data_IF_723875219327
#
_entry.id   IF_723875219327
#
_cell.length_a   1.000
_cell.length_b   1.000
_cell.length_c   1.000
_cell.angle_alpha   90.00
_cell.angle_beta   90.00
_cell.angle_gamma   90.00
#
_symmetry.space_group_name_H-M   'P 1'
#
loop_
_entity.id
_entity.type
_entity.pdbx_description
1 polymer ?
#
# COMPACT_ATOMS: atom_id res chain seq x y z
N UNK A 1 -1.28 19.12 -5.05
CA UNK A 1 0.01 18.40 -4.46
C UNK A 1 0.42 17.35 -5.48
N UNK A 2 -0.79 16.29 -5.92
CA UNK A 2 -0.25 15.00 -6.50
C UNK A 2 0.56 15.59 -7.99
N UNK A 3 0.07 16.66 -8.78
CA UNK A 3 0.99 16.89 -10.21
C UNK A 3 1.99 17.58 -9.44
N UNK A 4 2.61 17.92 -8.09
CA UNK A 4 3.97 18.48 -7.41
C UNK A 4 4.69 17.09 -7.69
N UNK A 5 4.07 16.50 -6.69
CA UNK A 5 4.88 15.00 -6.61
C UNK A 5 4.87 14.33 -7.91
N UNK A 6 4.17 14.33 -8.79
CA UNK A 6 4.78 13.99 -10.00
C UNK A 6 5.67 13.94 -10.52
N UNK A 7 6.07 15.56 -10.94
CA UNK A 7 7.19 16.27 -11.45
C UNK A 7 8.42 16.03 -10.68
N UNK A 8 8.19 16.01 -8.97
CA UNK A 8 9.50 15.83 -8.02
C UNK A 8 9.91 14.51 -8.21
N UNK A 9 9.24 13.31 -8.43
CA UNK A 9 9.56 11.84 -8.42
C UNK A 9 10.76 11.48 -9.57
N UNK A 10 10.59 12.38 -10.73
CA UNK A 10 11.73 12.68 -11.81
C UNK A 10 12.48 11.47 -12.37
N UNK A 11 11.54 10.46 -12.32
CA UNK A 11 11.85 8.78 -12.61
C UNK A 11 12.88 7.84 -11.59
N UNK A 12 12.84 8.51 -10.15
CA UNK A 12 13.67 7.79 -9.19
C UNK A 12 12.62 6.58 -8.70
N UNK A 13 11.32 6.87 -8.89
CA UNK A 13 10.26 5.70 -8.78
C UNK A 13 9.83 4.85 -9.76
N UNK A 14 9.97 3.26 -10.21
CA UNK A 14 9.90 2.58 -11.62
C UNK A 14 8.40 2.82 -11.61
N UNK A 15 7.59 2.76 -10.70
CA UNK A 15 5.79 3.04 -10.71
C UNK A 15 5.32 4.31 -9.66
N UNK A 16 4.53 4.64 -10.13
CA UNK A 16 3.75 5.73 -9.09
C UNK A 16 2.34 5.38 -9.20
N UNK A 17 1.69 5.21 -7.99
CA UNK A 17 -0.21 5.13 -7.33
C UNK A 17 -0.48 6.66 -7.42
N UNK A 18 -1.62 6.66 -8.05
CA UNK A 18 -2.20 7.98 -8.04
C UNK A 18 -4.09 7.75 -8.07
N UNK A 19 -4.86 8.23 -8.05
CA UNK A 19 -5.83 8.80 -7.99
C UNK A 19 -7.10 8.63 -9.10
N UNK A 20 -8.05 8.49 -9.06
CA UNK A 20 -8.82 9.54 -10.39
C UNK A 20 -8.78 10.99 -10.54
N UNK A 21 -8.37 11.42 -9.56
CA UNK A 21 -8.79 12.70 -9.63
C UNK A 21 -7.16 13.45 -10.52
N UNK A 22 -6.40 12.41 -10.02
CA UNK A 22 -4.80 12.81 -10.65
C UNK A 22 -4.71 12.81 -11.75
N UNK A 23 -4.56 10.92 -12.15
CA UNK A 23 -4.40 10.33 -13.61
C UNK A 23 -5.46 11.03 -14.64
N UNK A 24 -6.72 11.76 -14.36
CA UNK A 24 -7.68 11.76 -15.18
C UNK A 24 -7.38 13.68 -15.68
N UNK A 25 -6.64 14.11 -14.96
CA UNK A 25 -6.58 16.04 -14.68
C UNK A 25 -4.95 15.67 -16.31
N UNK A 26 -5.44 16.58 -16.82
CA UNK A 26 -4.66 17.25 -18.38
C UNK A 26 -3.16 16.89 -18.17
N UNK A 27 -2.51 16.58 -19.18
CA UNK A 27 -1.30 16.22 -18.97
C UNK A 27 -0.68 15.74 -17.76
N UNK A 28 -1.21 15.27 -17.04
CA UNK A 28 -0.76 14.17 -15.66
C UNK A 28 0.15 13.25 -16.22
N UNK A 29 -0.04 12.46 -17.15
CA UNK A 29 0.90 11.59 -17.50
C UNK A 29 2.52 11.57 -18.28
N UNK A 30 2.66 13.30 -18.41
CA UNK A 30 3.66 13.54 -18.98
C UNK A 30 4.86 14.47 -17.86
N UNK A 31 3.93 14.45 -17.12
CA UNK A 31 4.77 15.05 -15.61
C UNK A 31 5.21 13.66 -14.60
N UNK A 32 4.44 12.61 -15.04
CA UNK A 32 5.37 11.38 -14.29
C UNK A 32 6.50 10.95 -15.28
N UNK A 33 6.34 11.18 -16.32
CA UNK A 33 7.68 10.72 -17.29
C UNK A 33 7.50 9.77 -18.01
N UNK A 34 7.77 9.20 -19.06
CA UNK A 34 7.73 7.85 -20.06
C UNK A 34 8.22 6.62 -19.59
N UNK A 35 9.12 6.81 -17.93
CA UNK A 35 9.74 5.27 -17.97
C UNK A 35 9.02 4.89 -16.72
N UNK A 36 7.88 5.41 -15.83
CA UNK A 36 7.46 5.46 -14.85
C UNK A 36 6.12 4.94 -15.36
N UNK A 37 5.74 3.63 -14.72
CA UNK A 37 4.50 2.62 -14.83
C UNK A 37 3.23 3.90 -14.02
N UNK A 38 2.40 4.19 -14.34
CA UNK A 38 1.27 4.69 -13.66
C UNK A 38 0.14 3.79 -13.35
N UNK A 39 -0.30 3.55 -12.26
CA UNK A 39 -0.80 2.69 -11.32
C UNK A 39 -2.31 3.80 -10.92
N UNK A 40 -3.43 3.15 -11.14
CA UNK A 40 -4.62 3.73 -11.50
C UNK A 40 -5.38 3.02 -10.02
N UNK A 41 -5.64 3.63 -9.10
CA UNK A 41 -6.34 3.55 -8.20
C UNK A 41 -7.74 3.21 -8.06
N UNK A 42 -8.70 2.54 -8.45
CA UNK A 42 -10.23 1.90 -8.44
C UNK A 42 -10.76 2.00 -7.19
N UNK A 43 -10.47 2.34 -5.96
CA UNK A 43 -11.18 1.84 -5.11
C UNK A 43 -11.21 3.36 -4.60
N UNK A 44 -12.69 3.48 -4.23
CA UNK A 44 -13.16 4.89 -2.88
C UNK A 44 -12.69 4.68 -1.60
N UNK A 45 -11.71 5.89 -1.58
CA UNK A 45 -11.23 5.98 -0.56
C UNK A 45 -12.40 5.91 0.83
N UNK A 46 -13.82 6.06 0.80
CA UNK A 46 -14.55 6.04 1.55
C UNK A 46 -15.66 4.47 1.41
N UNK A 47 -15.40 3.20 2.23
CA UNK A 47 -15.48 2.23 1.78
C UNK A 47 -17.23 1.88 2.47
N UNK A 48 -18.01 1.38 2.25
CA UNK A 48 -19.18 0.66 3.05
C UNK A 48 -18.90 0.73 4.95
N UNK A 49 -19.36 0.90 5.44
CA UNK A 49 -19.15 0.59 6.88
C UNK A 49 -20.61 -0.57 7.15
N UNK A 50 -20.66 -1.62 7.44
CA UNK A 50 -21.30 -2.35 7.97
C UNK A 50 -21.38 -3.22 9.49
N UNK A 51 -22.48 -3.26 10.17
CA UNK A 51 -22.27 -3.74 11.38
C UNK A 51 -21.76 -2.57 12.36
N UNK A 52 -22.05 -1.58 12.38
CA UNK A 52 -21.29 -0.54 13.46
C UNK A 52 -20.00 -0.07 12.77
N UNK A 53 -19.67 -0.68 11.80
CA UNK A 53 -18.37 -0.55 11.41
C UNK A 53 -17.38 -1.69 11.64
N UNK A 54 -18.04 -2.46 12.27
CA UNK A 54 -16.94 -3.95 12.21
C UNK A 54 -16.58 -4.67 11.39
N UNK A 55 -17.58 -4.24 10.37
CA UNK A 55 -16.78 -4.46 8.86
C UNK A 55 -16.98 -3.44 7.76
N UNK A 56 -16.11 -3.53 6.92
CA UNK A 56 -16.05 -2.50 5.72
C UNK A 56 -16.16 -2.98 4.00
N UNK A 57 -17.00 -3.28 3.41
CA UNK A 57 -17.49 -3.26 1.77
C UNK A 57 -16.29 -2.36 1.17
N UNK A 58 -15.70 -2.70 0.31
CA UNK A 58 -14.61 -2.11 -0.67
C UNK A 58 -15.66 -1.77 -2.15
N UNK A 59 -15.49 -0.37 -2.72
CA UNK A 59 -16.40 -0.49 -4.02
C UNK A 59 -15.52 0.90 -4.84
N UNK A 60 -15.44 0.48 -5.80
CA UNK A 60 -15.17 1.07 -6.94
C UNK A 60 -15.39 2.77 -6.93
N UNK A 61 -14.65 3.29 -7.33
CA UNK A 61 -14.36 5.10 -7.64
C UNK A 61 -14.44 5.24 -8.84
N UNK A 62 -14.10 4.37 -9.33
CA UNK A 62 -14.07 4.08 -11.25
C UNK A 62 -14.14 2.54 -11.52
N UNK A 63 -14.75 2.36 -12.87
CA UNK A 63 -14.62 1.34 -12.99
C UNK A 63 -13.11 0.86 -13.80
N UNK A 64 -12.26 0.29 -13.71
CA UNK A 64 -11.31 -0.78 -14.93
C UNK A 64 -11.47 -0.04 -16.28
N UNK A 65 -12.28 0.01 -17.09
CA UNK A 65 -12.88 -0.34 -18.21
C UNK A 65 -12.86 1.24 -18.39
N UNK A 66 -13.53 2.20 -17.41
CA UNK A 66 -13.39 3.79 -17.95
C UNK A 66 -12.50 4.30 -17.76
N UNK A 67 -11.18 3.66 -17.50
CA UNK A 67 -9.51 3.77 -16.96
C UNK A 67 -8.58 3.44 -17.40
N UNK A 68 -9.20 2.00 -18.41
CA UNK A 68 -8.26 1.43 -18.65
C UNK A 68 -6.55 2.21 -19.88
N UNK A 69 -7.10 3.14 -20.44
CA UNK A 69 -6.26 3.76 -22.11
C UNK A 69 -5.50 4.86 -20.62
N UNK A 70 -5.92 5.29 -19.40
CA UNK A 70 -5.06 6.52 -18.87
C UNK A 70 -4.19 6.07 -18.15
N UNK A 71 -4.25 4.82 -17.88
CA UNK A 71 -2.78 4.11 -16.52
C UNK A 71 -2.55 2.84 -17.20
N UNK A 72 -1.40 2.74 -16.43
CA UNK A 72 -0.56 1.22 -17.27
C UNK A 72 -0.92 0.00 -16.41
N UNK A 73 -1.37 0.22 -15.04
CA UNK A 73 -1.83 -0.99 -14.19
C UNK A 73 -3.18 -0.29 -13.47
N UNK A 74 -3.64 -1.43 -12.75
CA UNK A 74 -4.59 -1.16 -11.79
C UNK A 74 -4.51 -1.27 -10.39
N UNK A 75 -4.85 -0.92 -9.38
CA UNK A 75 -4.75 -1.48 -7.90
C UNK A 75 -6.31 -0.81 -7.26
N UNK A 76 -6.47 -1.91 -6.23
CA UNK A 76 -7.46 -2.23 -4.71
C UNK A 76 -7.04 -1.65 -3.63
N UNK A 77 -7.85 -1.40 -2.99
CA UNK A 77 -7.88 -1.44 -1.23
C UNK A 77 -8.94 -2.11 -0.62
N UNK A 78 -8.83 -3.07 -0.18
CA UNK A 78 -9.75 -3.67 1.06
C UNK A 78 -9.38 -3.70 2.43
N UNK A 79 -9.97 -3.45 3.60
CA UNK A 79 -9.85 -3.27 5.06
C UNK A 79 -10.42 -4.28 5.46
N UNK A 80 -10.52 -5.12 5.99
CA UNK A 80 -10.71 -6.66 6.44
C UNK A 80 -10.38 -6.79 8.10
N UNK A 81 -11.57 -7.20 8.73
CA UNK A 81 -11.60 -8.05 9.44
C UNK A 81 -11.89 -9.42 9.81
N UNK A 82 -10.85 -10.20 10.03
CA UNK A 82 -11.12 -11.85 9.73
C UNK A 82 -11.90 -12.66 11.01
N UNK A 83 -12.40 -12.01 11.60
CA UNK A 83 -13.94 -12.24 12.28
C UNK A 83 -15.10 -11.61 11.99
N UNK A 84 -15.22 -11.02 10.86
CA UNK A 84 -16.62 -10.46 10.72
C UNK A 84 -16.92 -11.27 8.90
N UNK A 85 -17.41 -12.18 8.91
CA UNK A 85 -17.64 -13.29 7.41
C UNK A 85 -18.75 -12.73 6.32
N UNK A 86 -19.44 -11.58 6.83
CA UNK A 86 -19.99 -11.23 5.55
C UNK A 86 -19.12 -9.95 4.91
N UNK A 87 -18.34 -9.08 5.56
CA UNK A 87 -17.42 -8.17 4.89
C UNK A 87 -16.18 -9.28 4.51
N UNK A 88 -15.79 -10.20 4.99
CA UNK A 88 -14.97 -11.08 4.27
C UNK A 88 -15.37 -11.84 2.94
N UNK A 89 -16.55 -12.24 2.37
CA UNK A 89 -16.41 -12.95 1.96
C UNK A 89 -17.31 -12.36 0.56
N UNK A 90 -17.95 -11.18 0.74
CA UNK A 90 -18.63 -9.82 -0.02
C UNK A 90 -17.00 -8.89 -0.28
N UNK A 91 -16.02 -8.84 0.48
CA UNK A 91 -14.95 -8.24 -0.35
C UNK A 91 -13.95 -9.55 -1.43
N UNK A 92 -13.90 -10.49 -1.07
CA UNK A 92 -13.62 -11.64 -1.32
C UNK A 92 -14.15 -11.68 -3.04
N UNK A 93 -15.10 -12.00 -3.23
CA UNK A 93 -16.15 -11.84 -4.44
C UNK A 93 -15.92 -10.24 -5.15
N UNK A 94 -16.08 -9.33 -4.47
CA UNK A 94 -15.55 -8.10 -5.21
C UNK A 94 -14.23 -7.80 -5.86
N UNK A 95 -13.28 -8.75 -5.24
CA UNK A 95 -11.82 -8.44 -5.11
C UNK A 95 -12.10 -9.35 -6.58
N UNK A 96 -12.66 -10.72 -6.91
CA UNK A 96 -12.48 -11.45 -7.72
C UNK A 96 -13.35 -10.58 -9.16
N UNK A 97 -14.34 -10.52 -8.93
CA UNK A 97 -14.90 -9.48 -9.94
C UNK A 97 -13.86 -8.52 -10.57
N UNK A 98 -13.22 -7.61 -10.00
CA UNK A 98 -12.29 -7.23 -10.34
C UNK A 98 -10.95 -7.69 -11.03
N UNK A 99 -10.47 -8.09 -10.12
CA UNK A 99 -9.39 -9.20 -10.80
C UNK A 99 -9.81 -10.11 -12.33
N UNK A 100 -11.06 -10.54 -12.28
CA UNK A 100 -11.10 -11.20 -14.17
C UNK A 100 -11.80 -10.24 -15.04
N UNK A 101 -11.91 -9.04 -14.53
CA UNK A 101 -11.87 -7.32 -14.94
C UNK A 101 -10.37 -6.65 -15.45
N UNK A 102 -9.58 -7.14 -14.82
CA UNK A 102 -7.90 -6.45 -15.28
C UNK A 102 -7.66 -7.70 -16.18
N UNK A 103 -8.01 -8.66 -15.80
CA UNK A 103 -7.48 -10.22 -16.81
C UNK A 103 -7.50 -9.67 -18.19
N UNK A 104 -9.13 -9.59 -18.35
CA UNK A 104 -9.98 -8.97 -19.51
C UNK A 104 -9.26 -7.99 -20.72
N UNK A 105 -8.82 -6.89 -19.73
CA UNK A 105 -8.34 -5.80 -20.07
C UNK A 105 -6.94 -5.85 -20.36
N UNK A 106 -6.15 -6.79 -19.87
CA UNK A 106 -4.88 -7.20 -20.33
C UNK A 106 -3.91 -6.09 -19.26
N UNK A 107 -4.26 -5.55 -18.14
CA UNK A 107 -3.82 -4.55 -16.99
C UNK A 107 -3.33 -5.71 -15.80
N UNK A 108 -2.00 -4.90 -15.36
CA UNK A 108 -1.99 -6.24 -13.96
C UNK A 108 -2.85 -5.37 -12.85
N UNK A 109 -3.39 -5.84 -11.76
CA UNK A 109 -3.70 -5.42 -10.99
C UNK A 109 -3.40 -5.49 -9.50
N UNK A 110 -2.97 -4.84 -8.78
CA UNK A 110 -2.12 -4.46 -7.65
C UNK A 110 -2.90 -4.98 -6.10
N UNK A 111 -3.25 -5.70 -5.92
CA UNK A 111 -4.23 -5.98 -4.61
C UNK A 111 -3.74 -5.58 -3.22
N UNK A 112 -4.27 -4.46 -2.73
CA UNK A 112 -4.25 -4.15 -1.08
C UNK A 112 -5.11 -4.15 -0.41
N UNK A 113 -4.59 -4.78 0.61
CA UNK A 113 -5.30 -5.36 1.97
C UNK A 113 -4.46 -4.71 3.10
N UNK A 114 -5.36 -4.68 4.32
CA UNK A 114 -5.28 -3.70 5.67
C UNK A 114 -6.25 -4.62 6.64
N UNK A 115 -5.51 -4.87 7.47
CA UNK A 115 -6.14 -5.12 8.90
C UNK A 115 -7.15 -4.08 9.17
N UNK A 116 -8.58 -4.08 9.27
CA UNK A 116 -8.88 -3.55 9.52
C UNK A 116 -9.13 -2.98 11.18
N UNK A 117 -8.93 -1.72 11.98
CA UNK A 117 -9.10 -1.43 13.11
C UNK A 117 -10.87 -1.33 13.82
N UNK A 118 -11.00 -2.37 14.40
CA UNK A 118 -12.49 -2.50 14.97
C UNK A 118 -12.74 -1.18 15.92
N UNK A 119 -14.16 -0.76 15.93
CA UNK A 119 -14.52 0.27 16.53
C UNK A 119 -14.32 0.43 17.98
N UNK A 120 -13.88 1.16 18.02
CA UNK A 120 -13.25 1.15 19.50
C UNK A 120 -12.69 0.64 20.10
N UNK A 121 -11.51 -0.01 19.44
CA UNK A 121 -10.14 -0.74 19.41
C UNK A 121 -9.04 0.27 19.51
N UNK A 122 -8.32 0.40 20.46
CA UNK A 122 -7.15 1.32 20.12
C UNK A 122 -6.15 0.91 19.17
N UNK A 123 -5.26 1.66 19.11
CA UNK A 123 -3.91 1.11 17.86
C UNK A 123 -2.99 -0.12 18.14
N UNK A 124 -2.86 -0.21 19.97
CA UNK A 124 -2.13 -1.10 20.40
C UNK A 124 -2.85 -2.38 20.20
N UNK A 125 -3.94 -2.42 20.25
CA UNK A 125 -5.05 -3.53 20.39
C UNK A 125 -4.94 -4.33 19.09
N UNK A 126 -5.79 -3.22 17.71
CA UNK A 126 -5.43 -3.77 16.45
C UNK A 126 -3.63 -4.32 16.37
N UNK A 127 -2.86 -3.45 16.27
CA UNK A 127 -1.48 -3.80 16.46
C UNK A 127 -0.86 -5.27 16.66
N UNK A 128 -1.63 -5.95 17.83
CA UNK A 128 -1.34 -7.50 18.16
C UNK A 128 -1.86 -7.76 17.75
N UNK A 129 -2.72 -7.36 16.75
CA UNK A 129 -3.82 -8.71 15.64
C UNK A 129 -3.70 -9.09 14.85
N UNK A 130 -2.20 -8.40 14.28
CA UNK A 130 -1.49 -7.93 12.81
C UNK A 130 -1.47 -9.64 12.50
N UNK A 131 -0.22 -10.38 13.28
CA UNK A 131 0.89 -11.82 12.79
C UNK A 131 -0.08 -12.24 12.69
N UNK A 132 -1.34 -12.84 13.13
CA UNK A 132 -2.41 -13.76 12.83
C UNK A 132 -3.36 -13.63 12.06
N UNK A 133 -3.91 -12.10 11.96
CA UNK A 133 -5.03 -11.38 10.88
C UNK A 133 -4.01 -11.26 9.68
N UNK A 134 -2.91 -11.36 9.21
CA UNK A 134 -2.10 -10.78 7.83
C UNK A 134 -1.97 -12.32 7.46
N UNK A 135 -1.90 -13.30 7.82
CA UNK A 135 -1.79 -14.60 7.15
C UNK A 135 -2.97 -14.78 6.88
N UNK A 136 -4.01 -14.67 7.79
CA UNK A 136 -5.58 -15.39 7.22
C UNK A 136 -5.88 -14.75 6.20
N UNK A 137 -5.50 -13.33 5.93
CA UNK A 137 -5.63 -12.31 4.66
C UNK A 137 -5.14 -12.75 3.85
N UNK A 138 -3.58 -13.25 3.75
CA UNK A 138 -2.75 -13.81 2.95
C UNK A 138 -3.49 -14.80 1.99
N UNK A 139 -3.37 -15.85 2.88
CA UNK A 139 -4.44 -17.50 2.44
C UNK A 139 -5.38 -17.06 1.48
N UNK A 140 -6.66 -16.29 1.78
CA UNK A 140 -7.67 -16.27 1.31
C UNK A 140 -7.53 -15.32 0.38
N UNK A 141 -6.89 -14.02 0.54
CA UNK A 141 -6.55 -12.53 -0.63
C UNK A 141 -5.83 -12.58 -1.64
N UNK A 142 -4.54 -13.57 -1.18
CA UNK A 142 -3.40 -13.15 -2.01
C UNK A 142 -3.55 -13.45 -3.08
N UNK A 143 -4.66 -14.94 -3.05
CA UNK A 143 -4.42 -15.08 -5.00
C UNK A 143 -4.64 -14.48 -6.24
N UNK A 144 -6.12 -13.32 -5.54
CA UNK A 144 -6.22 -12.44 -6.54
C UNK A 144 -5.54 -11.29 -6.61
N UNK A 145 -5.31 -11.49 -7.86
CA UNK A 145 -4.57 -9.88 -7.97
C UNK A 145 -2.94 -10.04 -8.82
N UNK A 146 -2.11 -9.60 -9.67
CA UNK A 146 -0.53 -10.23 -10.56
C UNK A 146 0.20 -9.64 -9.24
N UNK A 147 -0.31 -8.53 -8.24
CA UNK A 147 0.60 -8.01 -7.08
C UNK A 147 0.02 -8.20 -5.59
N UNK A 148 0.39 -8.79 -4.75
CA UNK A 148 -0.46 -8.65 -3.80
C UNK A 148 0.41 -7.72 -2.63
N UNK A 149 -0.19 -6.39 -2.26
CA UNK A 149 0.34 -5.79 -1.73
C UNK A 149 -0.49 -5.60 -0.46
N UNK A 150 0.56 -5.73 0.86
CA UNK A 150 0.08 -5.78 1.75
C UNK A 150 1.39 -5.65 3.20
N UNK A 151 0.45 -5.68 4.65
CA UNK A 151 1.51 -5.18 5.62
C UNK A 151 1.96 -6.51 6.20
N UNK A 152 3.12 -5.98 7.24
CA UNK A 152 3.78 -6.49 8.03
C UNK A 152 3.80 -6.54 9.32
N UNK A 153 3.19 -6.96 11.07
CA UNK A 153 3.27 -6.65 11.90
C UNK A 153 4.18 -5.51 12.34
N UNK A 154 3.72 -4.76 13.06
CA UNK A 154 4.72 -3.36 13.33
C UNK A 154 5.36 -3.79 14.29
N UNK A 155 6.63 -2.77 14.61
CA UNK A 155 7.77 -2.99 15.69
C UNK A 155 7.43 -2.27 16.76
N UNK A 156 6.83 -1.15 16.91
CA UNK A 156 6.45 -0.45 17.96
C UNK A 156 4.87 0.41 17.49
N UNK A 157 4.25 1.14 18.32
CA UNK A 157 3.16 1.85 18.12
C UNK A 157 3.26 2.93 19.07
N UNK A 158 3.31 4.10 18.35
CA UNK A 158 2.74 5.54 19.19
C UNK A 158 1.86 6.09 18.89
N UNK A 159 1.09 6.33 20.17
CA UNK A 159 -0.17 6.41 20.67
C UNK A 159 0.18 7.84 21.79
N UNK A 160 -0.19 9.51 21.83
CA UNK A 160 -0.34 10.00 22.67
C UNK A 160 1.02 9.93 23.26
N UNK A 161 1.96 10.20 22.57
CA UNK A 161 3.56 10.57 22.81
C UNK A 161 4.02 9.24 23.55
N UNK A 162 3.68 8.52 23.75
CA UNK A 162 3.98 6.77 24.39
C UNK A 162 4.50 5.63 23.03
N UNK A 163 5.52 5.24 23.50
CA UNK A 163 5.65 4.04 22.57
C UNK A 163 5.31 2.89 23.36
N UNK A 164 5.25 2.09 22.65
CA UNK A 164 4.59 1.03 22.96
C UNK A 164 5.44 -0.43 22.13
N UNK A 165 6.05 -1.14 22.48
CA UNK A 165 6.64 -2.22 21.46
C UNK A 165 6.21 -3.10 21.25
N UNK A 166 5.41 -3.23 20.01
CA UNK A 166 4.63 -4.48 19.80
C UNK A 166 5.32 -6.07 19.42
N UNK A 167 5.74 -5.94 18.25
CA UNK A 167 6.84 -6.99 17.74
C UNK A 167 7.97 -6.97 17.96
N UNK A 168 8.53 -8.18 17.96
CA UNK A 168 10.18 -8.17 17.77
C UNK A 168 10.43 -8.88 15.99
N UNK A 169 11.45 -8.30 15.67
CA UNK A 169 12.08 -8.78 14.30
C UNK A 169 11.59 -10.22 13.50
N UNK A 170 11.95 -11.02 14.63
CA UNK A 170 11.73 -12.74 14.92
C UNK A 170 9.91 -12.93 14.56
N UNK A 171 8.71 -11.91 15.05
CA UNK A 171 7.74 -12.36 14.89
C UNK A 171 7.43 -11.40 13.47
N UNK A 172 7.92 -10.26 13.19
CA UNK A 172 7.68 -9.71 11.69
C UNK A 172 8.09 -10.82 10.84
N UNK A 173 9.18 -11.43 10.93
CA UNK A 173 9.96 -12.06 9.61
C UNK A 173 8.90 -13.61 9.62
N UNK A 174 9.06 -14.19 10.96
CA UNK A 174 8.05 -15.48 10.65
C UNK A 174 6.06 -15.16 10.13
N UNK A 175 5.64 -14.14 10.47
CA UNK A 175 4.82 -13.70 9.80
C UNK A 175 4.64 -13.61 8.41
N UNK A 176 5.68 -12.74 7.90
CA UNK A 176 5.90 -12.34 6.52
C UNK A 176 6.41 -13.92 5.47
N UNK A 177 6.67 -15.02 6.43
CA UNK A 177 7.44 -16.38 6.04
C UNK A 177 5.97 -16.98 5.95
N UNK A 178 5.51 -17.11 6.78
CA UNK A 178 3.62 -17.71 6.45
C UNK A 178 2.69 -17.13 5.53
N UNK A 179 3.14 -15.75 5.40
CA UNK A 179 2.65 -14.92 4.06
C UNK A 179 2.91 -15.50 2.48
N UNK A 180 4.10 -15.90 2.77
CA UNK A 180 4.96 -16.07 1.45
C UNK A 180 4.60 -17.48 1.35
N UNK A 181 4.43 -18.75 2.17
CA UNK A 181 3.93 -20.16 1.95
C UNK A 181 2.44 -19.78 1.57
N UNK A 182 1.93 -19.05 1.90
CA UNK A 182 0.44 -18.90 1.24
C UNK A 182 -0.05 -18.33 -0.04
N UNK A 183 0.77 -17.38 -0.41
CA UNK A 183 0.68 -16.51 -1.98
C UNK A 183 1.58 -16.65 -2.84
N UNK A 184 1.02 -17.44 -3.83
CA UNK A 184 1.93 -17.77 -4.83
C UNK A 184 1.76 -16.48 -5.91
N UNK A 185 2.10 -15.30 -4.99
CA UNK A 185 2.05 -14.03 -6.29
C UNK A 185 3.48 -13.14 -5.77
N UNK A 186 3.97 -12.35 -6.71
CA UNK A 186 5.12 -10.98 -6.01
C UNK A 186 4.10 -10.60 -4.90
N UNK A 187 4.81 -10.34 -3.30
CA UNK A 187 4.46 -9.44 -2.73
C UNK A 187 4.69 -8.03 -2.51
N UNK A 188 4.53 -6.70 -2.09
CA UNK A 188 4.86 -5.85 -1.83
C UNK A 188 4.40 -5.31 -0.40
N UNK A 189 5.60 -4.14 -0.44
CA UNK A 189 5.05 -4.36 1.01
C UNK A 189 4.85 -2.70 0.76
N UNK A 190 3.97 -2.61 1.63
CA UNK A 190 3.11 -0.94 1.95
C UNK A 190 3.61 -0.43 3.48
N UNK A 191 3.33 0.92 3.45
CA UNK A 191 3.69 1.51 5.10
C UNK A 191 2.76 2.22 5.73
N UNK A 192 1.38 1.47 5.69
CA UNK A 192 0.50 1.76 6.67
C UNK A 192 0.76 2.20 8.05
N UNK A 193 0.57 3.31 8.31
CA UNK A 193 0.23 3.39 10.33
C UNK A 193 1.93 3.57 10.49
N UNK A 194 2.84 3.73 9.98
CA UNK A 194 4.32 3.98 10.09
C UNK A 194 5.00 5.15 9.79
N UNK A 195 6.15 5.57 10.96
CA UNK A 195 7.55 6.33 9.85
C UNK A 195 7.83 5.77 9.21
N UNK A 196 9.07 6.46 8.62
CA UNK A 196 9.78 6.05 7.93
C UNK A 196 11.13 4.93 8.50
N UNK A 197 11.50 5.62 9.84
CA UNK A 197 12.29 4.47 10.63
C UNK A 197 11.93 3.46 10.86
N UNK A 198 10.39 3.46 11.30
CA UNK A 198 9.93 1.77 11.49
C UNK A 198 9.58 1.06 9.61
N UNK A 199 9.23 2.18 9.17
CA UNK A 199 9.19 1.16 7.46
C UNK A 199 10.45 0.69 7.10
N UNK A 200 11.32 1.30 7.07
CA UNK A 200 13.10 0.92 6.92
C UNK A 200 13.32 -0.34 7.56
N UNK A 201 13.35 -0.08 8.68
CA UNK A 201 13.41 -1.40 9.81
C UNK A 201 12.65 -2.63 9.14
N UNK A 202 11.35 -2.46 9.17
CA UNK A 202 10.62 -3.70 8.55
C UNK A 202 10.81 -4.44 7.11
N UNK A 203 11.38 -3.50 6.31
CA UNK A 203 11.60 -3.97 5.04
C UNK A 203 13.22 -4.23 4.90
N UNK A 204 13.97 -3.85 5.89
CA UNK A 204 14.85 -4.81 6.16
C UNK A 204 14.89 -6.16 6.80
N UNK A 205 13.79 -6.13 7.40
CA UNK A 205 13.96 -7.56 8.12
C UNK A 205 13.38 -8.69 7.05
N UNK A 206 12.20 -8.22 5.98
CA UNK A 206 11.92 -8.85 4.98
C UNK A 206 11.75 -8.59 3.53
N UNK A 207 13.02 -8.04 2.69
CA UNK A 207 13.21 -7.31 2.35
C UNK A 207 13.33 -8.85 0.86
N UNK A 208 13.87 -9.67 1.00
CA UNK A 208 14.08 -11.25 0.39
C UNK A 208 12.72 -11.86 0.10
N UNK A 209 11.73 -11.53 0.76
CA UNK A 209 10.07 -12.41 0.37
C UNK A 209 9.36 -11.50 0.04
N UNK A 210 9.85 -10.25 -0.10
CA UNK A 210 9.17 -9.02 -1.08
C UNK A 210 9.67 -8.86 -2.59
N UNK A 211 9.10 -8.61 -3.72
CA UNK A 211 9.30 -8.43 -5.10
C UNK A 211 9.57 -6.32 -4.72
N UNK A 212 9.13 -6.04 -3.95
CA UNK A 212 9.54 -4.81 -4.03
C UNK A 212 8.93 -3.44 -2.77
N UNK A 213 9.22 -2.33 -2.15
CA UNK A 213 8.29 -1.54 -1.92
C UNK A 213 7.06 -1.27 -2.59
N UNK A 214 5.82 -0.70 -2.05
CA UNK A 214 4.82 0.12 -2.62
C UNK A 214 4.19 0.71 -1.42
N UNK A 215 5.45 1.78 -1.20
CA UNK A 215 5.55 2.96 0.09
C UNK A 215 5.37 4.35 -0.76
N UNK A 216 4.09 5.22 0.40
CA UNK A 216 3.45 6.09 0.28
C UNK A 216 3.88 7.25 1.19
N UNK A 217 2.89 7.40 2.45
CA UNK A 217 3.08 8.47 3.27
C UNK A 217 4.01 8.15 4.42
N UNK A 218 4.95 7.00 4.58
CA UNK A 218 5.99 6.71 4.91
C UNK A 218 7.54 7.77 4.56
N UNK A 219 7.26 8.04 3.01
CA UNK A 219 8.39 8.54 2.31
C UNK A 219 8.13 10.33 2.68
N UNK A 220 7.13 10.59 2.88
CA UNK A 220 6.61 12.01 2.80
C UNK A 220 6.04 13.40 3.41
N UNK A 221 5.31 12.25 4.37
CA UNK A 221 4.06 12.84 5.28
C UNK A 221 5.36 14.09 6.06
N UNK A 222 5.64 13.85 6.70
CA UNK A 222 7.06 14.78 7.31
C UNK A 222 7.08 16.14 6.36
N UNK A 223 6.76 16.02 5.04
CA UNK A 223 6.87 17.04 4.14
C UNK A 223 5.99 17.96 4.17
N UNK A 224 4.64 17.83 4.75
CA UNK A 224 3.71 18.80 5.36
C UNK A 224 3.88 19.26 6.90
N UNK A 225 4.65 19.06 7.40
CA UNK A 225 4.40 19.15 8.81
C UNK A 225 6.09 19.85 9.13
N UNK A 226 6.64 20.01 8.10
CA UNK A 226 8.11 20.49 8.24
C UNK A 226 8.22 22.27 7.94
N UNK A 227 8.57 22.38 9.09
CA UNK A 227 8.74 24.00 9.36
C UNK A 227 9.02 24.59 8.63
N UNK A 228 10.18 24.16 7.53
CA UNK A 228 10.24 24.99 6.42
C UNK A 228 9.14 25.06 5.20
N UNK A 229 8.10 24.38 5.68
CA UNK A 229 6.55 23.97 4.32
C UNK A 229 5.53 25.04 4.77
N UNK A 230 5.30 26.42 4.18
CA UNK A 230 4.89 27.23 4.44
C UNK A 230 3.72 27.39 3.34
N UNK A 231 3.92 26.60 2.11
CA UNK A 231 2.94 26.83 1.00
C UNK A 231 3.25 25.60 0.27
N UNK A 232 2.67 25.73 -0.98
CA UNK A 232 2.69 24.94 -1.78
C UNK A 232 4.25 24.50 -2.80
N UNK A 233 5.22 25.75 -3.12
CA UNK A 233 6.41 25.60 -3.36
C UNK A 233 7.27 25.32 -2.82
N UNK A 234 7.60 25.70 -1.25
CA UNK A 234 8.19 25.22 -0.62
C UNK A 234 7.73 24.25 0.02
N UNK A 235 6.30 23.33 0.13
CA UNK A 235 6.32 21.86 0.27
C UNK A 235 6.65 20.71 -1.05
N UNK A 236 6.69 21.40 -1.90
CA UNK A 236 7.44 20.37 -3.51
C UNK A 236 9.24 20.60 -2.89
N UNK A 237 9.32 21.53 -2.25
CA UNK A 237 11.12 21.51 -1.91
C UNK A 237 11.28 20.48 -0.79
N UNK A 238 10.26 20.43 0.26
CA UNK A 238 10.26 19.69 1.31
C UNK A 238 10.03 18.63 1.04
N UNK A 239 9.18 18.08 0.43
CA UNK A 239 9.08 16.71 -0.56
C UNK A 239 10.27 16.36 -1.07
N UNK A 240 10.90 16.71 -2.29
CA UNK A 240 11.96 16.61 -2.36
C UNK A 240 13.03 16.10 -1.67
N UNK A 241 13.36 16.97 -0.77
CA UNK A 241 15.04 16.88 0.59
C UNK A 241 13.79 15.63 1.42
N UNK A 242 13.07 15.28 1.54
CA UNK A 242 12.74 14.39 2.47
C UNK A 242 12.47 13.09 1.44
N UNK A 243 11.44 12.99 0.74
CA UNK A 243 11.09 11.51 0.11
C UNK A 243 11.89 10.91 -1.08
N UNK A 244 12.65 11.96 -1.41
CA UNK A 244 13.97 11.43 -2.31
C UNK A 244 15.02 10.36 -1.86
N UNK A 245 15.15 11.09 -0.72
CA UNK A 245 16.30 10.25 -0.20
C UNK A 245 16.04 8.97 0.53
N UNK A 246 14.89 8.87 1.12
CA UNK A 246 13.99 7.81 1.68
C UNK A 246 13.98 6.82 0.64
N UNK A 247 12.80 7.17 -0.29
CA UNK A 247 12.79 6.11 -1.53
C UNK A 247 14.57 5.55 -2.26
N UNK A 248 15.65 6.70 -2.43
CA UNK A 248 16.44 5.68 -2.48
C UNK A 248 17.24 4.74 -2.07
N UNK A 249 17.40 4.95 -0.64
CA UNK A 249 17.70 4.56 0.61
C UNK A 249 17.01 2.72 0.27
N UNK A 250 15.13 2.83 0.27
CA UNK A 250 14.76 1.74 0.11
C UNK A 250 15.24 1.07 -1.60
N UNK A 251 14.99 1.64 -2.27
CA UNK A 251 15.39 1.14 -3.70
C UNK A 251 16.78 0.37 -3.73
N UNK A 252 17.61 1.22 -2.91
CA UNK A 252 19.05 0.50 -3.10
C UNK A 252 18.68 -0.39 -2.31
N UNK A 253 18.25 -1.11 -1.55
CA UNK A 253 18.38 -2.11 -0.46
C UNK A 253 17.13 -3.02 -1.43
N UNK A 254 16.29 -2.71 -1.93
CA UNK A 254 15.18 -3.54 -2.67
C UNK A 254 16.39 -4.24 -4.11
N UNK A 255 16.92 -3.13 -4.72
CA UNK A 255 17.51 -3.69 -6.08
C UNK A 255 19.14 -5.30 -5.79
N UNK A 256 19.28 -5.02 -4.12
CA UNK A 256 20.60 -6.03 -4.00
C UNK A 256 19.86 -6.99 -3.01
N UNK A 257 18.66 -7.10 -2.51
CA UNK A 257 18.03 -8.31 -1.36
C UNK A 257 16.66 -8.98 -2.12
N UNK A 258 15.89 -8.13 -2.79
CA UNK A 258 14.26 -8.25 -3.42
C UNK A 258 14.55 -9.31 -4.57
N UNK A 259 13.44 -10.23 -4.35
CA UNK A 259 13.21 -11.21 -5.21
C UNK A 259 12.72 -10.69 -6.74
N UNK A 260 13.30 -10.84 -7.79
CA UNK A 260 12.38 -9.99 -8.87
C UNK A 260 11.69 -11.02 -9.03
N UNK A 261 10.35 -9.81 -9.53
CA UNK A 261 8.87 -10.58 -9.48
C UNK A 261 8.70 -11.66 -10.32
N UNK A 262 9.63 -11.86 -11.74
CA UNK A 262 9.50 -13.38 -12.57
C UNK A 262 9.90 -14.28 -12.09
N UNK A 263 10.51 -14.84 -10.38
CA UNK A 263 10.80 -15.68 -10.22
C UNK A 263 10.04 -16.73 -10.01
#
# INVERSE_FOLDING_TARGET
VCRRFARALGGISTAALFNRLAFESPGFRDLLGKNVLLIGRLEDTNPTSIDGGKGQLARLSIDPEACVDKVDAFKTLIKLDPDHKESWEENLDWLRDVFQRAQKLGKPLYNEVLLLQKPGESKVEMAKRLPEGLVKIAEDFGPYGHFYKTQVPVLWVEENGKITKISSPKTIRATAEAMAQAVDRPMLLLSAAVDFEQYAAQYGIVADLFAGPMCGRAYFKEAFTAEATKDWDSLETSFRKIALSRIQQIKNLARIVSKPWWH
#
